data_IF_919052984632
#
_entry.id   IF_919052984632
#
_cell.length_a   1.000
_cell.length_b   1.000
_cell.length_c   1.000
_cell.angle_alpha   90.00
_cell.angle_beta   90.00
_cell.angle_gamma   90.00
#
_symmetry.space_group_name_H-M   'P 1'
#
loop_
_entity.id
_entity.type
_entity.pdbx_description
1 polymer ?
#
# COMPACT_ATOMS: atom_id res chain seq x y z
N UNK A 1 -21.59 9.85 -13.98
CA UNK A 1 -21.85 8.87 -12.81
C UNK A 1 -21.47 9.78 -11.75
N UNK A 2 -22.04 9.39 -10.38
CA UNK A 2 -21.12 10.21 -9.17
C UNK A 2 -20.07 9.80 -9.20
N UNK A 3 -19.13 9.92 -8.44
CA UNK A 3 -17.83 9.57 -7.86
C UNK A 3 -17.56 9.76 -6.18
N UNK A 4 -17.19 9.10 -5.62
CA UNK A 4 -16.96 8.70 -4.32
C UNK A 4 -16.96 9.91 -3.54
N UNK A 5 -15.61 11.11 -4.09
CA UNK A 5 -15.10 12.00 -3.47
C UNK A 5 -15.44 13.31 -4.15
N UNK A 6 -16.43 13.40 -5.54
CA UNK A 6 -16.62 14.03 -6.22
C UNK A 6 -17.14 15.69 -5.14
N UNK A 7 -17.19 16.95 -5.29
CA UNK A 7 -16.79 17.79 -4.79
C UNK A 7 -15.93 17.93 -3.44
N UNK A 8 -15.20 16.95 -3.00
CA UNK A 8 -13.29 17.21 -2.52
C UNK A 8 -12.62 18.00 -2.75
N UNK A 9 -12.01 19.29 -2.54
CA UNK A 9 -10.67 19.41 -3.30
C UNK A 9 -9.68 19.61 -2.17
N UNK A 10 -8.28 19.15 -3.02
CA UNK A 10 -6.76 18.82 -2.24
C UNK A 10 -5.98 19.65 -2.98
N UNK A 11 -5.64 19.78 -2.30
CA UNK A 11 -3.91 20.60 -2.07
C UNK A 11 -2.65 19.90 -1.73
N UNK A 12 -1.97 18.86 -3.33
CA UNK A 12 -0.78 18.42 -2.47
C UNK A 12 0.39 19.10 -2.68
N UNK A 13 1.28 19.40 -1.91
CA UNK A 13 2.18 20.08 -1.20
C UNK A 13 3.42 19.03 -0.94
N UNK A 14 4.66 18.82 -1.89
CA UNK A 14 5.77 18.11 -1.33
C UNK A 14 5.92 16.90 -2.74
N UNK A 15 6.85 16.10 -2.35
CA UNK A 15 7.43 15.25 -3.31
C UNK A 15 7.75 13.85 -2.64
N UNK A 16 7.40 12.75 -3.45
CA UNK A 16 7.66 11.36 -3.19
C UNK A 16 6.53 10.30 -3.70
N UNK A 17 7.06 8.73 -3.60
CA UNK A 17 6.09 8.19 -4.25
C UNK A 17 4.65 8.17 -3.57
N UNK A 18 5.12 7.93 -2.23
CA UNK A 18 4.22 8.13 -1.17
C UNK A 18 3.21 9.08 -0.93
N UNK A 19 3.51 10.40 -1.46
CA UNK A 19 2.57 11.25 -1.45
C UNK A 19 1.49 11.45 -2.89
N UNK A 20 2.61 11.16 -3.62
CA UNK A 20 1.73 11.23 -4.94
C UNK A 20 1.07 9.67 -4.91
N UNK A 21 1.14 9.20 -4.70
CA UNK A 21 0.27 7.94 -4.95
C UNK A 21 -0.96 7.78 -4.13
N UNK A 22 -0.98 8.59 -2.08
CA UNK A 22 -2.13 8.50 -1.76
C UNK A 22 -3.15 10.29 -2.52
N UNK A 23 -2.30 10.88 -3.53
CA UNK A 23 -2.93 12.25 -3.65
C UNK A 23 -3.91 11.42 -5.53
N UNK A 24 -3.11 10.56 -5.89
CA UNK A 24 -3.70 9.74 -6.77
C UNK A 24 -5.10 8.96 -6.05
N UNK A 25 -5.02 8.30 -5.28
CA UNK A 25 -5.83 7.42 -4.89
C UNK A 25 -7.28 8.01 -4.84
N UNK A 26 -7.01 9.26 -3.60
CA UNK A 26 -8.21 10.08 -3.58
C UNK A 26 -8.44 11.40 -5.17
N UNK A 27 -7.72 11.54 -5.70
CA UNK A 27 -7.89 11.92 -7.25
C UNK A 27 -9.13 10.73 -8.15
N UNK A 28 -8.38 9.23 -7.84
CA UNK A 28 -9.05 8.27 -8.64
C UNK A 28 -10.77 8.19 -8.10
N UNK A 29 -10.72 8.44 -6.51
CA UNK A 29 -12.23 8.07 -6.27
C UNK A 29 -12.71 9.82 -6.09
N UNK A 30 -12.38 10.48 -6.91
CA UNK A 30 -13.18 11.61 -7.23
C UNK A 30 -12.89 13.15 -7.22
N UNK A 31 -12.07 12.99 -6.40
CA UNK A 31 -11.20 14.27 -5.34
C UNK A 31 -10.46 15.17 -6.61
N UNK A 32 -10.96 16.44 -6.67
CA UNK A 32 -10.08 17.60 -7.39
C UNK A 32 -8.81 17.59 -6.67
N UNK A 33 -7.92 17.49 -7.29
CA UNK A 33 -6.31 17.38 -7.04
C UNK A 33 -5.59 18.37 -7.73
N UNK A 34 -4.97 19.49 -6.75
CA UNK A 34 -4.09 20.28 -7.37
C UNK A 34 -2.77 19.94 -6.88
N UNK A 35 -1.88 19.37 -7.38
CA UNK A 35 -0.45 19.49 -7.25
C UNK A 35 0.58 20.68 -6.76
N UNK A 36 1.16 21.17 -6.39
CA UNK A 36 1.82 22.05 -5.89
C UNK A 36 3.31 21.82 -6.38
N UNK A 37 4.27 22.25 -7.25
CA UNK A 37 5.24 22.23 -7.80
C UNK A 37 6.40 23.34 -8.20
N UNK A 38 7.72 22.52 -7.38
CA UNK A 38 8.48 23.79 -7.31
C UNK A 38 8.80 24.60 -9.12
N UNK A 39 9.60 25.29 -9.29
CA UNK A 39 9.44 26.08 -10.30
C UNK A 39 10.10 25.25 -11.47
N UNK A 40 11.15 24.27 -10.62
CA UNK A 40 11.83 23.42 -11.70
C UNK A 40 11.08 21.72 -11.65
N UNK A 41 9.70 21.53 -11.13
CA UNK A 41 8.97 20.03 -11.01
C UNK A 41 9.42 19.31 -10.52
N UNK A 42 8.60 18.82 -9.84
CA UNK A 42 8.82 17.05 -8.68
C UNK A 42 9.89 16.42 -9.38
N UNK A 43 10.89 15.94 -8.66
CA UNK A 43 12.16 15.15 -8.82
C UNK A 43 11.52 13.76 -9.19
N UNK A 44 9.87 13.30 -9.13
CA UNK A 44 9.71 12.44 -9.96
C UNK A 44 9.60 12.80 -11.76
N UNK A 45 9.84 13.60 -12.33
CA UNK A 45 9.77 13.86 -13.41
C UNK A 45 10.97 13.32 -14.28
N UNK A 46 11.61 13.00 -13.28
CA UNK A 46 13.13 12.89 -13.55
C UNK A 46 13.08 10.88 -13.32
N UNK A 47 12.30 10.53 -12.77
CA UNK A 47 12.36 8.75 -12.63
C UNK A 47 11.66 8.00 -13.64
N UNK A 48 12.29 6.89 -14.66
CA UNK A 48 11.59 6.44 -15.58
C UNK A 48 10.81 5.49 -14.96
N UNK A 49 10.56 5.06 -15.50
CA UNK A 49 10.32 4.32 -17.21
C UNK A 49 10.62 5.69 -18.27
N UNK A 50 11.56 5.93 -19.02
CA UNK A 50 11.02 6.74 -20.26
C UNK A 50 10.96 6.02 -21.66
N UNK A 51 10.31 7.03 -22.72
CA UNK A 51 9.79 6.34 -23.78
C UNK A 51 11.18 6.26 -24.34
N UNK A 52 11.96 5.04 -24.98
CA UNK A 52 12.75 5.01 -25.75
C UNK A 52 14.38 5.48 -25.00
N UNK A 53 13.98 5.09 -23.30
CA UNK A 53 15.15 5.49 -22.66
C UNK A 53 15.54 7.07 -23.00
N UNK A 54 14.70 7.64 -23.01
CA UNK A 54 14.99 9.16 -23.49
C UNK A 54 14.58 9.89 -22.61
N UNK A 55 15.19 10.41 -21.38
CA UNK A 55 15.21 11.21 -20.35
C UNK A 55 13.57 12.86 -20.63
N UNK A 56 12.75 12.96 -20.09
CA UNK A 56 12.43 14.66 -20.08
C UNK A 56 10.84 14.92 -19.22
N UNK A 57 11.05 16.08 -18.83
CA UNK A 57 10.53 16.35 -17.76
C UNK A 57 9.21 16.46 -17.98
N UNK A 58 8.43 15.69 -19.23
CA UNK A 58 7.21 15.26 -19.25
C UNK A 58 7.02 14.04 -19.65
N UNK A 59 7.96 13.24 -19.29
CA UNK A 59 8.16 11.75 -20.31
C UNK A 59 8.21 10.84 -19.39
N UNK A 60 8.60 10.73 -17.86
CA UNK A 60 8.29 10.39 -16.94
C UNK A 60 7.12 9.01 -16.85
N UNK A 61 7.07 7.80 -17.08
CA UNK A 61 6.20 6.89 -17.19
C UNK A 61 5.28 6.58 -15.43
N UNK A 62 6.45 7.16 -14.15
CA UNK A 62 6.25 7.01 -12.84
C UNK A 62 5.30 7.90 -12.18
N UNK A 63 5.33 9.24 -13.26
CA UNK A 63 5.41 10.95 -12.76
C UNK A 63 3.86 10.74 -13.68
N UNK A 64 3.89 10.47 -14.69
CA UNK A 64 2.16 10.01 -15.59
C UNK A 64 1.67 9.12 -15.15
N UNK A 65 1.97 7.97 -14.42
CA UNK A 65 1.15 7.53 -13.67
C UNK A 65 0.32 7.69 -11.73
N UNK A 66 1.34 8.29 -11.41
CA UNK A 66 1.05 9.10 -10.09
C UNK A 66 0.52 10.04 -10.32
N UNK A 67 0.35 11.45 -10.86
CA UNK A 67 -0.08 12.18 -11.03
C UNK A 67 -1.38 12.52 -12.52
N UNK A 68 -1.35 11.45 -13.19
CA UNK A 68 -2.98 11.11 -14.17
C UNK A 68 -3.87 12.20 -13.69
N UNK A 69 -4.54 13.29 -14.24
CA UNK A 69 -5.91 13.36 -14.15
C UNK A 69 -5.61 14.72 -12.77
N UNK A 70 -4.53 15.29 -12.11
CA UNK A 70 -4.12 16.45 -11.36
C UNK A 70 -4.24 17.41 -12.21
N UNK A 71 -4.35 18.62 -11.20
CA UNK A 71 -3.84 19.97 -11.53
C UNK A 71 -2.80 20.47 -11.07
N UNK A 72 -2.04 21.26 -12.21
CA UNK A 72 -0.50 21.32 -11.56
C UNK A 72 -0.69 23.11 -11.10
N UNK A 73 -0.14 23.31 -9.93
CA UNK A 73 0.66 24.98 -9.53
C UNK A 73 2.11 24.95 -9.21
N UNK A 74 2.50 25.52 -10.67
CA UNK A 74 4.08 25.74 -10.29
C UNK A 74 3.92 27.05 -9.48
N UNK A 75 4.77 26.97 -8.02
CA UNK A 75 4.69 28.06 -6.89
C UNK A 75 6.18 28.12 -7.00
N UNK A 76 6.91 28.85 -6.49
CA UNK A 76 8.03 29.35 -5.74
C UNK A 76 7.75 29.85 -4.48
N UNK A 77 7.74 28.52 -3.29
CA UNK A 77 7.73 29.13 -2.34
C UNK A 77 8.27 30.19 -1.39
N UNK A 78 9.33 30.45 -1.59
CA UNK A 78 10.35 31.52 -1.31
C UNK A 78 9.63 33.13 -2.01
N UNK A 79 8.91 33.60 -2.64
CA UNK A 79 8.03 34.40 -3.08
C UNK A 79 7.07 34.60 -2.50
N UNK A 80 6.63 35.72 -2.12
CA UNK A 80 5.23 36.42 -1.10
C UNK A 80 4.18 35.88 -2.30
N UNK A 81 3.85 36.58 -3.46
CA UNK A 81 2.74 35.98 -4.67
C UNK A 81 2.80 34.88 -4.65
N UNK A 82 3.32 34.10 -4.61
CA UNK A 82 3.29 32.63 -4.48
C UNK A 82 2.83 31.93 -3.44
N UNK A 83 3.14 32.01 -2.33
CA UNK A 83 2.76 31.84 -0.92
C UNK A 83 1.45 32.25 -0.93
N UNK A 84 1.46 34.19 -1.09
CA UNK A 84 -0.57 34.00 -1.29
C UNK A 84 -1.16 33.46 -2.40
N UNK A 85 -0.65 32.50 -3.40
CA UNK A 85 -1.47 31.92 -4.03
C UNK A 85 -1.87 30.75 -3.64
N UNK A 86 -0.64 30.00 -2.87
CA UNK A 86 -1.07 28.87 -2.21
C UNK A 86 -2.05 28.93 -0.69
N UNK A 87 -2.04 30.02 -0.12
CA UNK A 87 -2.49 30.38 0.84
C UNK A 87 -4.54 30.06 0.30
N UNK A 88 -4.58 31.07 -1.07
CA UNK A 88 -5.97 31.36 -1.67
C UNK A 88 -6.47 29.91 -2.08
N UNK A 89 -5.41 28.67 -2.65
CA UNK A 89 -5.80 27.49 -3.15
C UNK A 89 -6.12 26.58 -1.17
N UNK A 90 -5.68 27.12 -0.22
CA UNK A 90 -5.39 26.61 0.48
C UNK A 90 -7.33 26.72 1.37
N UNK A 91 -7.70 28.41 1.15
CA UNK A 91 -8.93 28.30 1.65
C UNK A 91 -10.10 27.69 1.09
N UNK A 92 -10.02 27.50 -0.50
CA UNK A 92 -10.51 26.62 -0.98
C UNK A 92 -10.86 25.31 -0.91
N UNK A 93 -9.96 24.41 -0.15
CA UNK A 93 -9.71 23.06 0.26
C UNK A 93 -10.15 22.61 1.33
N UNK A 94 -10.59 21.15 1.05
CA UNK A 94 -10.93 20.25 2.02
C UNK A 94 -9.79 19.85 2.67
N UNK A 95 -8.84 19.26 1.89
CA UNK A 95 -7.37 18.60 2.23
C UNK A 95 -6.47 19.53 1.89
N UNK A 96 -5.44 19.75 2.88
CA UNK A 96 -3.67 19.56 2.59
C UNK A 96 -3.11 18.42 2.77
N UNK A 97 -2.49 17.88 1.96
CA UNK A 97 -1.83 16.75 1.42
C UNK A 97 -0.32 16.74 1.49
N UNK A 98 0.51 17.00 2.28
CA UNK A 98 2.10 17.74 2.85
C UNK A 98 2.69 16.33 2.54
N UNK A 99 4.04 16.51 2.31
CA UNK A 99 5.02 15.92 2.37
C UNK A 99 5.97 16.61 2.60
N UNK A 100 6.07 16.86 3.70
CA UNK A 100 7.14 18.48 4.67
C UNK A 100 7.43 17.60 5.84
N UNK A 101 8.66 17.70 5.71
CA UNK A 101 9.46 17.85 8.07
C UNK A 101 8.76 18.42 8.30
N UNK A 102 8.75 18.61 9.68
CA UNK A 102 8.16 19.94 10.49
C UNK A 102 8.70 21.39 10.19
N UNK A 103 10.59 21.25 9.94
CA UNK A 103 11.01 22.52 10.23
C UNK A 103 10.64 23.29 8.57
N UNK A 104 10.53 22.27 7.52
CA UNK A 104 10.20 22.79 6.04
C UNK A 104 8.86 23.37 5.95
N UNK A 105 7.80 22.87 6.53
CA UNK A 105 6.52 23.02 6.27
C UNK A 105 6.23 24.36 7.76
N UNK A 106 7.15 24.89 7.94
CA UNK A 106 6.73 25.84 9.10
C UNK A 106 7.15 26.89 8.37
N UNK A 107 8.87 26.77 7.34
CA UNK A 107 9.43 27.79 6.57
C UNK A 107 8.52 27.95 5.45
N UNK A 108 7.47 27.13 4.78
CA UNK A 108 6.58 27.15 3.78
C UNK A 108 5.43 27.92 4.55
N UNK A 109 5.49 27.98 5.78
CA UNK A 109 4.01 28.57 5.92
C UNK A 109 2.61 27.28 6.16
N UNK A 110 3.44 26.35 6.25
CA UNK A 110 2.32 25.04 6.38
C UNK A 110 2.85 24.44 7.33
N UNK A 111 2.58 25.11 8.75
CA UNK A 111 2.44 24.43 10.13
C UNK A 111 0.98 24.33 10.37
N UNK A 112 0.38 23.08 10.85
CA UNK A 112 -0.80 22.18 11.04
C UNK A 112 -1.04 22.66 11.84
N UNK A 113 -0.83 23.00 13.01
CA UNK A 113 -1.15 24.31 14.18
C UNK A 113 -1.62 25.39 13.99
N UNK A 114 -1.39 26.01 13.28
CA UNK A 114 -1.26 27.33 12.38
C UNK A 114 -2.58 27.01 11.61
N UNK A 115 -2.51 26.66 10.53
CA UNK A 115 -3.38 25.85 9.69
C UNK A 115 -5.02 25.80 10.48
N UNK A 116 -4.82 24.83 11.64
CA UNK A 116 -6.16 24.33 11.84
C UNK A 116 -6.76 25.13 12.84
N UNK A 117 -5.94 26.27 13.44
CA UNK A 117 -6.56 27.89 14.17
C UNK A 117 -6.74 28.94 12.86
N UNK A 118 -6.56 28.73 11.91
CA UNK A 118 -6.80 29.46 10.74
C UNK A 118 -7.85 29.00 10.12
N UNK A 119 -7.94 27.84 10.16
CA UNK A 119 -8.71 26.60 8.84
C UNK A 119 -9.58 26.03 9.37
N UNK A 120 -10.77 25.73 10.81
CA UNK A 120 -10.93 24.31 11.65
C UNK A 120 -11.43 23.36 10.79
N UNK A 121 -12.07 23.74 9.97
CA UNK A 121 -12.31 22.76 8.71
C UNK A 121 -11.41 21.64 7.71
N UNK A 122 -10.18 22.33 8.02
CA UNK A 122 -9.35 21.66 7.17
C UNK A 122 -8.75 20.56 7.76
N UNK A 123 -8.87 19.36 6.70
CA UNK A 123 -7.85 18.18 7.11
C UNK A 123 -6.51 18.34 6.69
N UNK A 124 -5.58 18.30 7.53
CA UNK A 124 -4.61 18.61 7.12
C UNK A 124 -3.32 17.53 7.61
N UNK A 125 -3.16 16.84 6.53
CA UNK A 125 -2.18 15.43 6.63
C UNK A 125 -0.77 15.19 5.82
N UNK A 126 -0.16 14.68 6.75
CA UNK A 126 1.21 15.02 6.93
C UNK A 126 2.10 13.17 6.39
N UNK A 127 2.69 12.91 5.06
CA UNK A 127 3.47 12.21 5.13
C UNK A 127 5.07 12.55 5.19
N UNK A 128 5.46 11.44 6.21
CA UNK A 128 7.16 11.44 6.13
C UNK A 128 7.60 10.20 6.91
N UNK A 129 9.15 9.55 6.41
CA UNK A 129 9.31 8.67 7.22
C UNK A 129 8.86 8.62 8.41
N UNK A 130 9.51 9.51 9.56
CA UNK A 130 8.96 9.12 11.00
C UNK A 130 8.32 10.10 11.71
N UNK A 131 7.60 10.46 10.72
CA UNK A 131 5.91 11.20 11.38
C UNK A 131 6.60 12.43 11.80
N UNK A 132 5.94 13.45 12.45
CA UNK A 132 6.00 14.84 12.46
C UNK A 132 6.16 15.12 13.96
N UNK A 133 5.69 13.83 14.71
CA UNK A 133 6.54 13.94 15.92
C UNK A 133 7.39 12.93 16.26
N UNK A 134 8.09 13.27 17.60
CA UNK A 134 9.08 12.14 17.96
C UNK A 134 10.53 12.40 17.76
N UNK A 135 11.54 11.77 18.47
CA UNK A 135 12.98 12.07 18.36
C UNK A 135 13.73 12.71 16.94
N UNK A 136 12.92 11.56 15.86
CA UNK A 136 13.14 11.61 14.25
C UNK A 136 12.27 12.41 13.21
N UNK A 137 11.48 13.29 14.35
CA UNK A 137 11.03 14.25 13.00
C UNK A 137 11.55 15.22 12.16
N UNK A 138 12.58 15.32 12.65
CA UNK A 138 13.44 16.16 11.88
C UNK A 138 14.23 15.70 10.53
N UNK A 139 14.40 14.39 10.89
CA UNK A 139 15.21 13.61 10.04
C UNK A 139 15.31 13.27 9.00
N UNK A 140 16.14 13.61 7.83
CA UNK A 140 15.52 13.02 6.08
C UNK A 140 15.83 11.27 6.39
N UNK A 141 15.20 10.83 5.63
CA UNK A 141 14.54 10.05 5.76
C UNK A 141 14.24 9.14 4.08
N UNK A 142 14.62 7.77 3.91
CA UNK A 142 13.78 7.50 2.59
C UNK A 142 13.39 6.02 2.80
N UNK A 143 12.55 5.25 1.64
CA UNK A 143 11.87 4.14 2.01
C UNK A 143 12.61 2.94 2.84
N UNK A 144 13.93 3.09 2.41
CA UNK A 144 14.76 1.81 2.74
C UNK A 144 14.72 2.18 4.53
N UNK A 145 14.89 3.78 4.99
CA UNK A 145 14.86 3.31 6.34
C UNK A 145 13.85 3.26 7.29
N UNK A 146 12.66 3.55 6.97
CA UNK A 146 11.54 2.87 7.18
C UNK A 146 11.82 1.28 7.11
N UNK A 147 12.08 1.01 6.25
CA UNK A 147 12.23 -0.72 5.99
C UNK A 147 13.16 -1.56 6.88
N UNK A 148 14.05 -1.03 6.97
CA UNK A 148 15.22 -1.55 7.70
C UNK A 148 14.95 -1.42 9.43
N UNK A 149 14.42 -0.16 9.77
CA UNK A 149 13.57 0.34 10.90
C UNK A 149 12.60 -0.34 11.59
N UNK A 150 11.22 -0.80 10.83
CA UNK A 150 10.32 -1.38 11.50
C UNK A 150 10.93 -3.20 10.83
N UNK A 151 12.00 -3.52 11.01
CA UNK A 151 12.07 -5.12 10.87
C UNK A 151 11.72 -5.95 9.75
N UNK A 152 11.44 -5.61 8.94
CA UNK A 152 10.76 -6.43 7.77
C UNK A 152 12.37 -6.62 7.51
N UNK A 153 13.27 -5.99 6.79
CA UNK A 153 14.63 -6.32 6.24
C UNK A 153 14.79 -7.59 6.64
N UNK A 154 14.97 -7.53 8.22
CA UNK A 154 15.29 -8.31 8.91
C UNK A 154 14.53 -10.02 8.87
N UNK A 155 13.62 -9.46 8.22
CA UNK A 155 12.96 -10.89 8.03
C UNK A 155 12.75 -11.67 6.82
N UNK A 156 13.52 -10.84 5.96
CA UNK A 156 13.00 -11.54 4.62
C UNK A 156 14.16 -12.18 3.94
N UNK A 157 14.75 -13.09 3.11
CA UNK A 157 15.64 -14.05 2.57
C UNK A 157 16.10 -15.23 3.48
N UNK A 158 17.61 -15.98 3.21
CA UNK A 158 17.84 -17.03 3.74
C UNK A 158 18.49 -17.08 5.10
N UNK A 159 17.74 -17.84 6.28
CA UNK A 159 19.07 -16.99 7.17
C UNK A 159 20.39 -17.55 7.74
N UNK A 160 20.87 -17.54 6.73
CA UNK A 160 22.73 -17.90 6.07
C UNK A 160 23.06 -16.99 5.39
N UNK A 161 22.61 -16.28 4.81
CA UNK A 161 23.10 -15.18 3.81
C UNK A 161 22.60 -13.35 4.36
N UNK A 162 22.52 -12.57 3.83
CA UNK A 162 22.58 -11.36 4.30
C UNK A 162 21.10 -10.85 4.40
N UNK A 163 20.25 -10.02 4.95
CA UNK A 163 18.84 -9.76 5.09
C UNK A 163 18.46 -9.45 3.32
N UNK A 164 17.33 -9.52 2.70
CA UNK A 164 17.15 -9.08 1.53
C UNK A 164 16.19 -7.70 2.16
N UNK A 165 16.38 -6.91 1.16
CA UNK A 165 15.38 -5.57 0.92
C UNK A 165 14.29 -6.15 0.13
N UNK A 166 12.82 -5.73 0.61
CA UNK A 166 11.96 -5.64 -0.28
C UNK A 166 11.99 -4.98 -1.30
N UNK A 167 11.50 -5.67 -2.97
CA UNK A 167 11.60 -5.22 -3.71
C UNK A 167 10.95 -3.75 -3.98
N UNK A 168 11.59 -2.44 -4.31
CA UNK A 168 11.05 -1.60 -5.13
C UNK A 168 10.57 -0.73 -3.51
N UNK A 169 9.59 0.67 -3.80
CA UNK A 169 9.19 1.47 -2.99
C UNK A 169 8.16 0.63 -2.25
N UNK A 170 7.82 -0.58 -1.82
CA UNK A 170 6.37 -1.18 -1.09
C UNK A 170 6.39 -0.75 0.09
N UNK A 171 7.25 -0.10 1.16
CA UNK A 171 7.13 0.27 2.13
C UNK A 171 5.96 1.36 2.12
N UNK A 172 6.70 2.90 0.92
CA UNK A 172 5.99 3.92 0.90
C UNK A 172 4.67 4.33 0.23
N UNK A 173 4.80 2.90 -0.93
CA UNK A 173 4.02 2.72 -1.88
C UNK A 173 2.35 1.67 -0.90
N UNK A 174 2.37 1.19 -1.01
CA UNK A 174 1.87 0.13 -0.14
C UNK A 174 1.20 0.20 0.97
N UNK A 175 2.24 0.47 2.20
CA UNK A 175 1.84 0.74 3.74
C UNK A 175 1.52 1.91 3.60
N UNK A 176 2.28 2.97 3.60
CA UNK A 176 2.57 4.44 4.05
C UNK A 176 0.91 5.29 3.28
N UNK A 177 0.70 5.10 2.03
CA UNK A 177 0.08 5.80 1.41
C UNK A 177 -0.75 5.28 1.24
N UNK A 178 -1.78 3.92 1.24
CA UNK A 178 -3.01 3.89 1.44
C UNK A 178 -3.61 3.45 3.23
N UNK A 179 -2.32 3.83 4.21
CA UNK A 179 -3.24 3.41 5.20
C UNK A 179 -3.44 5.05 5.46
N UNK A 180 -2.40 6.33 4.83
CA UNK A 180 -2.78 7.98 4.96
C UNK A 180 -4.29 8.09 4.04
N UNK A 181 -4.44 7.71 3.29
CA UNK A 181 -5.75 7.61 2.29
C UNK A 181 -7.05 7.29 3.14
N UNK A 182 -6.30 6.52 3.72
CA UNK A 182 -7.39 5.74 4.95
C UNK A 182 -8.00 6.60 5.75
N UNK A 183 -6.55 7.00 6.40
CA UNK A 183 -6.75 8.25 6.79
C UNK A 183 -7.53 9.43 6.84
N UNK A 184 -7.38 9.34 5.97
CA UNK A 184 -7.57 11.46 5.25
C UNK A 184 -9.45 10.78 5.00
N UNK A 185 -9.80 9.67 4.90
CA UNK A 185 -11.47 9.22 4.19
C UNK A 185 -11.99 9.70 5.70
N UNK A 186 -11.08 9.26 6.61
CA UNK A 186 -11.91 8.88 8.26
C UNK A 186 -11.76 10.28 8.64
N UNK A 187 -10.91 11.35 8.41
CA UNK A 187 -10.90 12.56 8.80
C UNK A 187 -12.30 13.60 7.97
N UNK A 188 -12.34 13.19 6.97
CA UNK A 188 -13.63 13.35 5.86
C UNK A 188 -14.67 13.39 6.46
N UNK A 189 -14.67 11.97 6.92
CA UNK A 189 -16.25 11.44 7.48
C UNK A 189 -16.73 12.10 8.88
N UNK A 190 -14.90 12.22 9.38
CA UNK A 190 -15.44 13.16 10.94
C UNK A 190 -15.46 14.58 10.86
N UNK A 191 -15.08 15.41 9.84
CA UNK A 191 -15.72 16.78 9.04
C UNK A 191 -16.69 16.87 8.71
N UNK A 192 -17.28 15.34 8.01
CA UNK A 192 -18.72 15.89 7.19
C UNK A 192 -19.68 15.32 8.73
N UNK A 193 -19.39 15.48 9.80
CA UNK A 193 -20.57 15.09 10.91
C UNK A 193 -20.57 16.43 12.00
N UNK A 194 -19.40 16.82 11.84
CA UNK A 194 -19.14 18.14 12.89
C UNK A 194 -18.49 19.05 12.68
N UNK A 195 -18.35 19.55 11.17
CA UNK A 195 -17.55 20.68 10.40
C UNK A 195 -16.17 20.73 11.06
N UNK A 196 -15.48 20.03 11.59
CA UNK A 196 -14.16 20.23 12.23
C UNK A 196 -13.37 19.67 11.61
N UNK A 197 -12.03 19.69 10.69
CA UNK A 197 -10.99 18.88 10.92
C UNK A 197 -10.15 18.62 11.38
N UNK A 198 -8.71 18.28 11.28
CA UNK A 198 -7.72 17.91 12.15
C UNK A 198 -6.95 17.20 11.05
N UNK A 199 -5.42 17.07 12.31
CA UNK A 199 -4.17 16.87 11.26
C UNK A 199 -4.42 15.24 11.24
N UNK A 200 -3.64 14.71 10.33
CA UNK A 200 -3.35 13.18 10.06
C UNK A 200 -1.95 12.62 9.52
N UNK A 201 -1.43 12.45 10.95
CA UNK A 201 0.00 12.42 10.77
C UNK A 201 0.48 10.89 10.28
N UNK A 202 1.29 10.45 9.40
CA UNK A 202 1.49 9.17 9.26
C UNK A 202 2.84 8.78 9.02
N UNK A 203 3.83 8.50 9.56
CA UNK A 203 5.33 7.91 9.59
C UNK A 203 5.37 6.40 9.06
N UNK A 204 5.83 6.68 7.79
CA UNK A 204 6.57 5.62 7.18
C UNK A 204 6.98 4.21 8.10
N UNK A 205 7.91 4.30 9.20
CA UNK A 205 8.37 3.53 9.87
C UNK A 205 7.66 2.75 10.73
N UNK A 206 6.49 3.21 11.52
CA UNK A 206 5.56 2.67 12.16
C UNK A 206 4.56 1.94 11.26
N UNK A 207 4.06 2.68 10.27
CA UNK A 207 3.10 2.10 9.04
C UNK A 207 3.77 0.87 8.73
N UNK A 208 5.06 0.49 8.30
CA UNK A 208 5.68 -0.66 7.92
C UNK A 208 5.64 -1.52 9.28
N UNK A 209 6.11 -1.13 10.44
CA UNK A 209 5.75 -1.85 11.74
C UNK A 209 4.48 -2.33 11.72
N UNK A 210 3.26 -2.17 11.42
CA UNK A 210 2.11 -2.99 11.27
C UNK A 210 2.54 -3.89 10.43
N UNK A 211 2.33 -3.78 9.54
CA UNK A 211 2.17 -4.31 8.40
C UNK A 211 2.82 -6.29 9.15
N UNK A 212 3.79 -6.03 10.09
CA UNK A 212 4.97 -7.40 11.05
C UNK A 212 4.35 -7.89 12.61
N UNK A 213 3.23 -6.89 12.55
CA UNK A 213 2.52 -7.25 13.93
C UNK A 213 2.11 -8.70 13.89
N UNK A 214 1.13 -9.18 13.41
CA UNK A 214 1.01 -10.46 13.54
C UNK A 214 1.87 -11.81 13.00
N UNK A 215 3.35 -11.19 13.30
CA UNK A 215 4.59 -11.92 12.67
C UNK A 215 5.86 -11.95 13.36
N UNK A 216 5.59 -11.13 14.22
CA UNK A 216 6.95 -11.21 15.44
C UNK A 216 6.77 -9.86 16.31
N UNK A 217 6.08 -8.99 16.01
CA UNK A 217 6.24 -7.79 17.25
C UNK A 217 5.27 -8.52 18.37
N UNK A 218 4.20 -8.82 17.99
CA UNK A 218 3.06 -9.51 18.88
C UNK A 218 3.98 -10.91 19.49
N UNK A 219 4.59 -11.69 18.95
CA UNK A 219 5.61 -12.48 19.74
C UNK A 219 6.55 -12.14 20.69
N UNK A 220 7.17 -11.27 20.13
CA UNK A 220 7.55 -10.64 21.69
C UNK A 220 7.25 -10.20 22.62
N UNK A 221 6.38 -9.12 22.32
CA UNK A 221 5.60 -7.76 23.15
C UNK A 221 4.75 -8.51 23.76
N UNK A 222 4.00 -10.01 23.31
CA UNK A 222 2.77 -10.47 24.09
C UNK A 222 3.49 -12.11 24.79
N UNK A 223 4.33 -12.59 23.77
CA UNK A 223 4.80 -14.06 24.40
C UNK A 223 6.08 -14.20 25.15
N UNK A 224 6.70 -12.77 24.99
CA UNK A 224 8.68 -12.70 25.51
C UNK A 224 9.21 -13.80 24.29
N UNK A 225 8.68 -13.97 23.60
CA UNK A 225 9.67 -14.82 22.87
C UNK A 225 9.95 -14.52 21.31
N UNK A 226 10.54 -15.05 20.44
CA UNK A 226 10.31 -14.81 18.85
C UNK A 226 10.47 -15.98 18.88
N UNK A 227 10.06 -16.82 17.34
CA UNK A 227 9.88 -18.04 16.76
C UNK A 227 11.31 -18.08 15.78
N UNK A 228 11.89 -18.71 15.26
CA UNK A 228 13.23 -18.82 14.35
C UNK A 228 12.75 -17.50 13.45
N UNK A 229 14.02 -16.70 13.18
CA UNK A 229 14.59 -15.74 11.88
C UNK A 229 14.17 -16.49 10.59
N UNK A 230 14.61 -15.58 9.94
CA UNK A 230 14.51 -15.66 8.26
C UNK A 230 14.25 -17.19 8.21
N UNK A 231 13.26 -17.59 7.12
CA UNK A 231 12.87 -18.70 6.79
C UNK A 231 13.19 -19.15 5.12
N UNK A 232 13.79 -18.52 4.19
CA UNK A 232 14.07 -18.54 3.21
C UNK A 232 12.69 -18.37 2.02
N UNK A 233 12.62 -19.89 1.60
CA UNK A 233 11.26 -19.59 0.35
C UNK A 233 10.54 -19.94 1.31
N UNK A 234 9.85 -20.01 2.80
CA UNK A 234 9.29 -20.47 3.68
C UNK A 234 8.27 -19.59 4.45
N UNK A 235 7.10 -19.13 4.81
CA UNK A 235 6.46 -18.20 5.98
C UNK A 235 6.06 -18.61 6.69
N UNK A 236 6.04 -19.52 6.81
CA UNK A 236 5.96 -20.42 8.46
C UNK A 236 6.53 -21.86 8.50
N UNK A 237 7.34 -22.64 9.34
CA UNK A 237 8.36 -23.42 9.22
C UNK A 237 7.26 -24.81 9.07
N UNK A 238 6.92 -24.82 8.08
CA UNK A 238 5.78 -25.80 7.23
C UNK A 238 5.98 -25.88 5.86
N UNK A 239 4.62 -26.25 5.18
CA UNK A 239 4.97 -26.40 3.93
C UNK A 239 4.54 -25.20 3.10
N UNK A 240 3.99 -23.92 3.75
CA UNK A 240 3.79 -22.60 3.45
C UNK A 240 4.88 -22.10 3.19
N UNK A 241 4.90 -21.97 1.80
CA UNK A 241 6.48 -21.48 0.99
C UNK A 241 5.93 -21.48 -0.58
N UNK A 242 7.24 -20.72 -1.55
CA UNK A 242 7.00 -20.64 -2.93
C UNK A 242 8.87 -21.86 -3.27
N UNK A 243 8.21 -23.03 -3.36
CA UNK A 243 9.38 -24.15 -3.27
C UNK A 243 9.70 -24.09 -4.51
N UNK A 244 10.93 -24.11 -4.84
CA UNK A 244 11.50 -24.72 -6.33
C UNK A 244 11.38 -25.76 -7.02
N UNK A 245 10.83 -25.43 -8.42
CA UNK A 245 10.25 -26.14 -8.72
C UNK A 245 11.33 -26.37 -10.74
N UNK A 246 10.81 -27.22 -11.42
CA UNK A 246 11.63 -27.46 -12.58
C UNK A 246 11.89 -26.13 -13.51
N UNK A 247 11.09 -25.44 -13.50
CA UNK A 247 11.29 -24.10 -14.62
C UNK A 247 11.20 -22.69 -13.96
N UNK A 248 10.86 -22.86 -12.01
CA UNK A 248 10.58 -22.00 -11.40
C UNK A 248 10.43 -22.13 -9.95
N UNK A 249 9.44 -21.14 -9.61
CA UNK A 249 8.84 -21.37 -7.78
C UNK A 249 7.63 -21.93 -8.08
N UNK A 250 6.91 -22.06 -6.81
CA UNK A 250 5.49 -22.46 -6.93
C UNK A 250 4.95 -22.51 -5.37
N UNK A 251 4.27 -21.53 -5.28
CA UNK A 251 3.93 -21.07 -3.71
C UNK A 251 2.78 -21.83 -3.54
N UNK A 252 2.61 -23.15 -2.23
CA UNK A 252 1.78 -24.01 -2.06
C UNK A 252 1.28 -23.59 -0.58
N UNK A 253 0.29 -23.89 -0.43
CA UNK A 253 0.01 -23.92 1.43
C UNK A 253 -1.04 -25.16 1.79
N UNK A 254 -0.75 -25.99 2.54
CA UNK A 254 -1.62 -27.18 2.84
C UNK A 254 -1.82 -26.60 4.43
N UNK A 255 -3.01 -26.29 4.72
CA UNK A 255 -3.62 -26.45 6.06
C UNK A 255 -3.86 -27.26 6.58
N UNK A 256 -4.54 -28.34 5.55
CA UNK A 256 -5.09 -29.48 6.42
C UNK A 256 -4.49 -30.39 6.09
N UNK A 257 -4.43 -31.75 7.27
CA UNK A 257 -3.63 -33.01 6.74
C UNK A 257 -4.11 -33.35 5.70
N UNK A 258 -5.17 -33.22 5.07
CA UNK A 258 -5.76 -34.10 3.80
C UNK A 258 -5.35 -33.78 2.93
N UNK A 259 -4.78 -32.24 2.25
CA UNK A 259 -4.46 -31.46 1.57
C UNK A 259 -2.60 -32.13 1.15
N UNK A 260 -2.15 -32.22 2.45
CA UNK A 260 -0.79 -32.56 2.37
C UNK A 260 -0.88 -34.11 1.32
N UNK A 261 -1.94 -35.02 1.85
CA UNK A 261 -2.01 -36.20 1.51
C UNK A 261 -2.42 -36.36 -0.27
N UNK A 262 -2.93 -35.63 -0.24
CA UNK A 262 -3.74 -35.64 -1.67
C UNK A 262 -2.53 -35.07 -2.80
N UNK A 263 -1.93 -33.97 -2.04
CA UNK A 263 -1.04 -33.89 -3.03
C UNK A 263 0.67 -34.71 -3.02
N UNK A 264 0.89 -35.73 -2.07
CA UNK A 264 1.58 -36.37 -2.22
C UNK A 264 1.47 -37.64 -2.80
N UNK A 265 0.02 -38.04 -3.13
CA UNK A 265 -0.57 -39.12 -3.68
C UNK A 265 -0.33 -38.38 -5.12
N UNK A 266 -1.12 -37.21 -5.72
CA UNK A 266 -0.26 -36.72 -6.75
C UNK A 266 0.66 -36.73 -7.44
N UNK A 267 1.73 -36.39 -6.87
CA UNK A 267 3.29 -36.43 -6.74
C UNK A 267 3.88 -38.13 -6.92
N UNK A 268 3.20 -38.92 -6.73
CA UNK A 268 3.67 -40.61 -6.73
C UNK A 268 3.69 -41.26 -5.87
N UNK A 269 3.34 -40.58 -4.53
CA UNK A 269 3.15 -40.99 -2.83
C UNK A 269 4.08 -41.81 -2.55
N UNK A 270 5.48 -41.02 -2.44
CA UNK A 270 6.63 -41.55 -1.71
C UNK A 270 6.65 -41.36 -0.68
N UNK A 271 7.65 -43.02 -0.01
CA UNK A 271 7.58 -43.89 1.06
C UNK A 271 7.64 -42.52 2.33
N UNK A 272 8.72 -41.51 2.05
CA UNK A 272 8.50 -40.41 3.22
C UNK A 272 7.16 -39.63 3.63
N UNK A 273 6.47 -39.62 2.40
CA UNK A 273 5.90 -38.96 2.64
C UNK A 273 4.44 -39.36 3.93
N UNK A 274 4.63 -40.69 3.93
CA UNK A 274 3.92 -40.95 5.21
C UNK A 274 4.73 -40.65 6.63
N UNK A 275 5.78 -40.13 6.65
CA UNK A 275 6.37 -40.11 7.95
C UNK A 275 5.09 -39.59 9.31
N UNK A 276 5.69 -39.82 10.57
CA UNK A 276 4.37 -39.05 11.19
C UNK A 276 4.60 -37.83 11.16
N UNK A 277 5.62 -37.08 11.29
CA UNK A 277 5.31 -35.73 11.83
C UNK A 277 4.88 -34.87 10.76
N UNK A 278 4.26 -35.36 9.50
CA UNK A 278 3.61 -34.89 8.33
C UNK A 278 1.90 -34.26 8.90
N UNK A 279 1.59 -35.22 9.92
CA UNK A 279 0.07 -35.33 10.76
C UNK A 279 0.36 -34.22 11.50
N UNK A 280 1.35 -33.89 11.81
CA UNK A 280 1.68 -32.68 12.73
C UNK A 280 1.85 -31.65 12.18
N UNK A 281 2.29 -31.45 10.81
CA UNK A 281 1.77 -29.89 9.46
C UNK A 281 0.49 -29.00 9.47
N UNK A 282 -0.69 -30.37 10.42
CA UNK A 282 -1.75 -29.83 9.94
C UNK A 282 -2.47 -28.26 11.21
N UNK A 283 -3.20 -27.60 10.62
CA UNK A 283 -3.61 -26.25 11.34
C UNK A 283 -2.53 -25.56 11.97
N UNK A 284 -1.93 -24.57 11.67
CA UNK A 284 -1.04 -23.26 12.28
C UNK A 284 -1.56 -22.67 14.04
N UNK A 285 -2.94 -23.03 13.86
CA UNK A 285 -3.24 -22.49 15.38
C UNK A 285 -2.85 -23.91 15.62
N UNK A 286 -2.63 -25.35 15.92
CA UNK A 286 -2.24 -26.23 16.63
C UNK A 286 -1.19 -26.89 16.52
N UNK A 287 0.23 -25.79 16.23
CA UNK A 287 1.40 -26.38 16.45
C UNK A 287 1.84 -26.07 18.06
N UNK A 288 1.35 -26.20 19.00
CA UNK A 288 1.46 -26.27 20.22
C UNK A 288 2.27 -27.51 21.12
N UNK A 289 2.47 -28.64 20.46
CA UNK A 289 2.90 -29.50 20.30
C UNK A 289 4.19 -30.38 19.45
N UNK A 290 5.32 -29.07 19.11
CA UNK A 290 5.92 -29.43 17.97
C UNK A 290 7.66 -29.29 19.19
N UNK A 291 8.46 -30.41 19.27
CA UNK A 291 9.41 -30.13 19.85
C UNK A 291 10.88 -29.61 18.86
N UNK A 292 11.76 -28.46 19.52
CA UNK A 292 12.79 -27.82 18.37
C UNK A 292 13.25 -29.47 17.81
N UNK A 293 13.47 -30.65 18.33
CA UNK A 293 14.44 -31.60 16.89
C UNK A 293 13.00 -31.98 16.02
N UNK A 294 11.80 -32.23 16.65
CA UNK A 294 10.62 -32.17 15.53
C UNK A 294 10.26 -31.18 14.77
N UNK A 295 10.77 -29.60 14.57
CA UNK A 295 11.15 -28.94 14.39
C UNK A 295 11.78 -29.14 13.35
N UNK A 296 13.27 -29.52 13.54
CA UNK A 296 14.48 -29.43 12.86
C UNK A 296 13.96 -31.05 11.75
N UNK A 297 13.54 -32.15 11.93
CA UNK A 297 13.16 -32.88 11.63
C UNK A 297 12.42 -32.49 10.53
N UNK A 298 11.32 -31.90 10.56
CA UNK A 298 10.06 -31.51 9.39
C UNK A 298 11.15 -30.31 8.74
N UNK A 299 11.88 -29.61 9.42
CA UNK A 299 12.93 -28.53 8.11
C UNK A 299 13.65 -29.62 7.13
N UNK A 300 14.30 -31.16 7.56
CA UNK A 300 14.91 -31.57 6.85
C UNK A 300 14.31 -32.32 5.71
N UNK A 301 13.53 -32.83 6.22
CA UNK A 301 12.28 -33.45 4.83
C UNK A 301 11.41 -32.55 4.53
N UNK A 302 11.24 -31.11 4.44
CA UNK A 302 11.49 -30.45 3.45
C UNK A 302 12.03 -29.75 2.72
N UNK A 303 13.07 -29.23 3.18
CA UNK A 303 14.27 -28.53 2.15
C UNK A 303 14.87 -29.92 1.50
N UNK A 304 15.02 -31.32 1.98
CA UNK A 304 15.60 -32.46 1.14
C UNK A 304 14.65 -32.94 0.28
N UNK A 305 14.14 -33.85 0.87
CA UNK A 305 13.15 -34.67 0.17
C UNK A 305 12.47 -34.40 -1.24
N UNK A 306 11.01 -33.05 0.08
CA UNK A 306 9.99 -32.42 -0.66
C UNK A 306 10.61 -31.59 -1.48
N UNK A 307 11.36 -30.76 -1.56
CA UNK A 307 11.70 -30.07 -2.48
C UNK A 307 12.86 -30.25 -3.32
N UNK A 308 13.42 -31.97 -3.78
CA UNK A 308 13.78 -32.59 -4.52
C UNK A 308 12.79 -33.23 -5.29
N UNK A 309 11.43 -33.44 -5.13
CA UNK A 309 10.34 -33.91 -5.24
C UNK A 309 9.63 -32.60 -6.55
N UNK A 310 9.72 -31.78 -5.86
CA UNK A 310 9.17 -30.64 -6.89
C UNK A 310 9.87 -29.93 -7.72
N UNK A 311 11.14 -29.97 -7.76
CA UNK A 311 11.85 -29.98 -8.72
C UNK A 311 11.68 -30.61 -9.92
N UNK A 312 11.13 -31.94 -9.91
CA UNK A 312 10.63 -33.11 -11.06
C UNK A 312 9.78 -32.22 -11.95
N UNK A 313 8.97 -31.62 -11.19
CA UNK A 313 7.69 -31.33 -11.97
C UNK A 313 7.86 -29.88 -11.94
N UNK A 314 6.97 -29.25 -13.16
CA UNK A 314 6.53 -28.05 -13.98
C UNK A 314 5.88 -27.50 -13.05
N UNK A 315 5.89 -25.70 -13.01
CA UNK A 315 4.67 -24.93 -12.55
C UNK A 315 3.16 -25.15 -13.32
N UNK A 316 3.10 -25.95 -14.46
CA UNK A 316 2.03 -26.20 -15.19
C UNK A 316 0.92 -27.34 -14.60
N UNK A 317 2.40 -28.18 -14.60
CA UNK A 317 2.19 -29.66 -13.89
C UNK A 317 1.38 -29.94 -12.85
N UNK A 318 2.00 -29.10 -11.77
CA UNK A 318 1.75 -28.71 -10.07
C UNK A 318 0.36 -27.81 -10.08
N UNK A 319 0.30 -27.07 -11.16
CA UNK A 319 -0.42 -26.34 -10.91
C UNK A 319 -2.21 -27.03 -11.58
N UNK A 320 -2.30 -28.29 -12.56
CA UNK A 320 -3.03 -28.68 -12.68
C UNK A 320 -3.57 -29.31 -11.21
N UNK A 321 -2.52 -30.44 -11.33
CA UNK A 321 -2.96 -31.17 -10.04
C UNK A 321 -3.10 -30.86 -8.74
N UNK A 322 -3.06 -29.48 -8.59
CA UNK A 322 -3.85 -28.45 -6.96
C UNK A 322 -4.49 -28.03 -7.65
N UNK A 323 -4.97 -27.92 -8.62
CA UNK A 323 -6.85 -27.34 -9.13
C UNK A 323 -7.35 -28.84 -9.20
N UNK A 324 -6.85 -29.66 -9.31
CA UNK A 324 -7.99 -31.48 -9.60
C UNK A 324 -8.36 -31.22 -8.53
N UNK A 325 -7.30 -31.22 -7.02
CA UNK A 325 -7.14 -31.87 -6.08
C UNK A 325 -8.03 -30.82 -4.83
N UNK A 326 -7.94 -30.17 -5.56
CA UNK A 326 -8.70 -28.45 -4.76
C UNK A 326 -7.80 -27.80 -3.51
N UNK A 327 -6.40 -27.87 -4.13
CA UNK A 327 -5.15 -27.12 -3.34
C UNK A 327 -5.00 -26.08 -3.80
N UNK A 328 -4.68 -24.98 -2.85
CA UNK A 328 -4.39 -23.44 -2.50
C UNK A 328 -3.14 -23.83 -2.89
N UNK A 329 -2.85 -23.15 -3.79
CA UNK A 329 -1.50 -22.53 -4.70
C UNK A 329 -1.42 -21.61 -5.44
N UNK A 330 -0.17 -21.23 -6.22
CA UNK A 330 0.23 -20.04 -7.25
C UNK A 330 1.58 -20.73 -7.59
N UNK A 331 1.97 -20.75 -9.24
CA UNK A 331 3.30 -19.93 -9.59
C UNK A 331 3.76 -19.18 -9.57
N UNK A 332 4.83 -18.87 -9.16
CA UNK A 332 5.82 -17.62 -8.73
C UNK A 332 5.74 -16.95 -10.18
N UNK A 333 5.02 -15.77 -10.48
CA UNK A 333 5.35 -15.04 -11.62
C UNK A 333 6.17 -14.13 -11.84
N UNK A 334 7.08 -13.60 -12.73
CA UNK A 334 7.64 -12.91 -13.26
C UNK A 334 7.12 -11.31 -13.66
N UNK A 335 7.73 -10.65 -13.63
CA UNK A 335 6.75 -8.83 -14.24
C UNK A 335 6.20 -9.32 -15.26
N UNK A 336 6.81 -9.63 -16.24
CA UNK A 336 5.87 -9.83 -17.44
C UNK A 336 5.21 -11.10 -17.44
N UNK A 337 5.08 -12.21 -17.03
CA UNK A 337 3.81 -12.69 -16.48
C UNK A 337 2.89 -12.22 -15.73
N UNK A 338 2.99 -11.54 -14.89
CA UNK A 338 1.36 -10.82 -14.25
C UNK A 338 1.29 -9.67 -15.16
N UNK A 339 2.00 -8.92 -16.41
CA UNK A 339 1.16 -8.48 -17.49
C UNK A 339 0.13 -9.00 -18.06
N UNK A 340 0.91 -10.45 -18.87
CA UNK A 340 0.31 -11.68 -19.76
C UNK A 340 -0.97 -12.35 -18.42
N UNK A 341 -1.43 -12.66 -17.31
CA UNK A 341 -1.79 -13.01 -16.37
C UNK A 341 -3.26 -13.03 -16.82
N UNK A 342 -3.67 -14.49 -16.79
CA UNK A 342 -5.23 -14.37 -17.32
C UNK A 342 -6.56 -13.44 -16.05
N UNK A 343 -6.26 -13.75 -15.02
CA UNK A 343 -6.85 -13.09 -13.71
C UNK A 343 -6.90 -11.70 -13.40
N UNK A 344 -5.47 -11.15 -13.05
CA UNK A 344 -5.71 -9.86 -13.07
C UNK A 344 -6.12 -9.04 -13.98
N UNK A 345 -6.01 -9.59 -15.81
CA UNK A 345 -6.31 -9.28 -16.69
C UNK A 345 -8.01 -8.47 -16.52
N UNK A 346 -8.89 -10.29 -16.65
CA UNK A 346 -10.31 -10.35 -16.04
C UNK A 346 -10.25 -8.99 -15.38
N UNK A 347 -9.72 -8.85 -14.30
CA UNK A 347 -10.04 -7.73 -13.28
C UNK A 347 -10.00 -6.54 -14.05
N UNK A 348 -9.35 -5.95 -14.80
CA UNK A 348 -8.83 -4.65 -15.71
C UNK A 348 -7.91 -4.02 -14.59
N UNK A 349 -6.88 -5.03 -13.76
CA UNK A 349 -5.54 -4.72 -13.41
C UNK A 349 -4.30 -3.35 -14.11
N UNK A 350 -4.41 -3.41 -15.35
CA UNK A 350 -3.79 -2.68 -16.26
C UNK A 350 -4.82 -2.08 -17.14
N UNK A 351 -4.80 -0.88 -17.54
CA UNK A 351 -5.59 0.28 -18.02
C UNK A 351 -4.35 1.46 -18.76
N UNK A 352 -5.18 1.51 -19.98
CA UNK A 352 -4.28 2.78 -21.15
C UNK A 352 -4.33 4.17 -19.76
N UNK A 353 -3.34 4.69 -20.12
CA UNK A 353 -3.28 6.11 -19.79
C UNK A 353 -2.85 7.41 -20.53
N UNK A 354 -3.34 8.47 -20.80
CA UNK A 354 -2.82 9.86 -21.55
C UNK A 354 -1.15 9.76 -21.23
N UNK A 355 -0.73 10.25 -22.33
CA UNK A 355 0.85 10.30 -22.27
C UNK A 355 1.05 10.73 -23.48
N UNK A 356 2.76 11.42 -23.64
CA UNK A 356 3.29 12.35 -24.53
C UNK A 356 3.44 11.32 -25.51
N UNK A 357 3.78 9.75 -25.52
CA UNK A 357 4.12 8.96 -26.42
C UNK A 357 2.65 8.01 -26.54
N UNK A 358 2.73 7.11 -27.35
CA UNK A 358 1.37 6.25 -27.44
C UNK A 358 0.85 5.90 -25.71
N UNK A 359 -0.49 5.57 -25.74
CA UNK A 359 -1.24 5.40 -24.38
C UNK A 359 -0.08 4.52 -23.51
N UNK A 360 0.12 4.76 -22.56
CA UNK A 360 0.71 4.49 -21.51
C UNK A 360 -0.22 2.98 -21.05
N UNK A 361 0.31 1.83 -20.76
CA UNK A 361 -0.05 0.75 -20.14
C UNK A 361 0.15 0.67 -18.63
N UNK A 362 -0.76 1.28 -17.66
CA UNK A 362 -0.56 1.50 -16.57
C UNK A 362 -0.88 0.62 -15.65
N UNK A 363 -0.58 0.39 -14.35
CA UNK A 363 -1.86 -0.19 -13.25
C UNK A 363 -2.82 0.61 -13.23
N UNK A 364 -4.06 0.04 -13.27
CA UNK A 364 -5.48 -0.05 -13.03
C UNK A 364 -5.93 0.34 -11.72
N UNK A 365 -7.10 -0.58 -11.51
CA UNK A 365 -7.85 -0.27 -10.40
C UNK A 365 -7.50 -1.34 -9.09
N UNK A 366 -6.97 -1.48 -8.17
CA UNK A 366 -6.63 -2.09 -7.01
C UNK A 366 -7.98 -2.64 -6.54
N UNK A 367 -9.30 -2.16 -6.79
CA UNK A 367 -10.68 -2.19 -6.49
C UNK A 367 -11.34 -1.76 -6.74
N UNK A 368 -12.87 -2.73 -6.82
CA UNK A 368 -13.70 -2.24 -7.63
C UNK A 368 -15.00 -2.05 -6.92
N UNK A 369 -15.43 -0.72 -6.66
CA UNK A 369 -16.83 0.03 -6.05
C UNK A 369 -17.92 -0.03 -7.25
N UNK A 370 -18.90 -0.64 -6.29
CA UNK A 370 -20.09 -1.44 -7.61
C UNK A 370 -20.49 -0.18 -7.97
N UNK A 371 -20.90 1.11 -6.80
CA UNK A 371 -22.12 2.18 -7.63
C UNK A 371 -20.88 3.06 -7.64
N UNK A 372 -20.01 3.53 -7.49
CA UNK A 372 -19.03 5.00 -7.24
C UNK A 372 -17.60 4.71 -7.94
N UNK A 373 -17.79 3.89 -9.43
CA UNK A 373 -17.01 3.67 -10.26
C UNK A 373 -15.32 4.55 -10.21
N UNK A 374 -14.20 4.50 -10.09
CA UNK A 374 -13.19 5.23 -10.44
C UNK A 374 -13.15 6.27 -11.76
N UNK A 375 -12.58 6.88 -11.25
CA UNK A 375 -12.28 8.08 -12.41
C UNK A 375 -11.42 6.93 -13.51
N UNK A 376 -11.64 7.51 -14.68
CA UNK A 376 -10.50 7.41 -15.88
C UNK A 376 -9.02 8.07 -15.21
N UNK A 377 -7.90 7.00 -15.77
CA UNK A 377 -6.37 8.00 -16.20
C UNK A 377 -6.57 9.62 -16.33
N UNK A 378 -6.41 10.21 -16.71
CA UNK A 378 -6.01 11.71 -17.28
C UNK A 378 -4.77 12.13 -17.42
N UNK A 379 -4.58 13.11 -17.96
CA UNK A 379 -3.00 13.35 -18.52
C UNK A 379 -2.50 14.22 -17.23
N UNK A 380 -1.09 14.02 -16.57
CA UNK A 380 -0.47 14.62 -15.83
C UNK A 380 -0.95 15.94 -15.96
N UNK A 381 -0.86 16.93 -14.77
CA UNK A 381 -0.22 18.22 -14.68
C UNK A 381 0.94 18.57 -15.83
N UNK A 382 1.37 19.68 -16.88
CA UNK A 382 2.70 19.80 -17.43
C UNK A 382 3.15 20.92 -16.85
N UNK A 383 4.44 20.78 -17.13
CA UNK A 383 4.98 21.91 -16.65
C UNK A 383 5.43 23.54 -17.68
N UNK A 384 5.06 23.24 -18.88
CA UNK A 384 4.74 24.13 -20.19
C UNK A 384 3.52 24.59 -19.56
N UNK A 385 2.26 24.22 -18.78
CA UNK A 385 1.53 25.05 -18.96
C UNK A 385 0.91 25.89 -17.52
N UNK A 386 0.56 26.81 -18.19
CA UNK A 386 0.18 28.22 -17.11
C UNK A 386 -0.17 27.28 -15.48
N UNK A 387 -0.03 27.86 -14.45
CA UNK A 387 0.05 27.44 -13.04
C UNK A 387 -1.38 27.57 -12.73
N UNK A 388 -2.12 27.03 -12.14
CA UNK A 388 -3.33 26.96 -11.48
C UNK A 388 -3.32 27.53 -10.00
N UNK A 389 -3.78 28.48 -9.87
CA UNK A 389 -3.78 29.67 -8.98
C UNK A 389 -4.82 29.94 -7.75
N UNK A 390 -6.25 29.26 -8.33
CA UNK A 390 -7.48 29.29 -7.45
C UNK A 390 -8.30 28.01 -7.95
N UNK A 391 -9.06 27.61 -7.49
CA UNK A 391 -9.98 26.87 -8.18
C UNK A 391 -11.24 26.94 -9.06
N UNK A 392 -11.46 26.24 -9.98
CA UNK A 392 -12.26 26.17 -10.79
C UNK A 392 -13.51 26.31 -10.41
N UNK A 393 -14.74 26.58 -10.50
CA UNK A 393 -16.24 26.75 -10.32
C UNK A 393 -16.78 26.90 -8.94
N UNK A 394 -17.67 26.65 -8.56
CA UNK A 394 -18.55 26.21 -7.26
C UNK A 394 -18.23 25.57 -6.76
N UNK A 395 -17.58 25.39 -5.38
CA UNK A 395 -17.21 24.67 -4.16
C UNK A 395 -18.42 23.76 -3.97
N UNK A 396 -19.03 22.46 -4.08
CA UNK A 396 -19.95 21.95 -3.52
C UNK A 396 -19.69 20.60 -2.62
N UNK A 397 -19.26 20.66 -1.12
CA UNK A 397 -18.33 19.90 -0.57
C UNK A 397 -20.00 18.96 -0.91
N UNK A 398 -20.11 17.48 -0.06
CA UNK A 398 -20.73 16.30 -0.10
C UNK A 398 -21.54 16.92 1.38
N UNK A 399 -22.83 16.92 1.23
CA UNK A 399 -23.62 17.04 2.28
C UNK A 399 -23.27 16.67 3.49
N UNK A 400 -23.60 17.17 4.67
CA UNK A 400 -23.34 16.68 5.97
C UNK A 400 -23.81 15.03 6.14
N UNK A 401 -23.47 14.52 6.68
CA UNK A 401 -23.85 13.10 7.04
C UNK A 401 -25.02 13.19 8.48
N UNK A 402 -26.55 12.94 7.43
CA UNK A 402 -27.47 12.84 8.41
C UNK A 402 -27.73 11.86 9.41
N UNK A 403 -27.68 12.05 10.71
CA UNK A 403 -28.29 11.31 11.83
C UNK A 403 -29.11 9.93 11.45
N UNK A 404 -28.94 8.92 11.60
CA UNK A 404 -30.38 8.21 11.27
C UNK A 404 -31.03 7.77 12.26
N UNK A 405 -32.27 8.35 12.08
CA UNK A 405 -33.41 8.56 12.90
C UNK A 405 -33.42 7.86 14.01
N UNK A 406 -33.72 6.33 13.64
CA UNK A 406 -33.82 5.20 14.62
C UNK A 406 -32.50 4.96 15.32
N UNK A 407 -31.95 5.45 15.26
CA UNK A 407 -30.50 5.09 16.29
C UNK A 407 -30.98 4.86 17.94
N UNK A 408 -31.69 4.29 18.13
CA UNK A 408 -32.04 3.90 19.58
C UNK A 408 -31.08 3.60 20.67
N UNK A 409 -29.98 3.65 20.74
CA UNK A 409 -28.80 3.34 21.39
C UNK A 409 -27.67 4.63 21.15
N UNK A 410 -27.34 5.30 22.47
CA UNK A 410 -26.17 6.05 22.32
C UNK A 410 -24.74 5.02 21.61
N UNK A 411 -23.87 5.15 21.06
CA UNK A 411 -22.95 4.67 20.36
C UNK A 411 -21.78 4.44 21.40
N UNK A 412 -21.54 3.51 22.01
CA UNK A 412 -20.59 2.83 22.68
C UNK A 412 -19.13 3.91 22.48
N UNK A 413 -19.10 4.28 20.72
CA UNK A 413 -18.08 5.25 20.75
C UNK A 413 -18.47 6.73 20.12
N UNK A 414 -19.26 7.35 21.02
CA UNK A 414 -19.90 8.92 20.87
C UNK A 414 -18.23 9.46 20.90
N UNK A 415 -18.12 10.54 19.78
CA UNK A 415 -16.77 11.24 20.06
C UNK A 415 -15.87 11.39 19.08
N UNK A 416 -16.06 9.43 18.66
CA UNK A 416 -14.92 8.78 17.76
C UNK A 416 -15.63 8.93 15.99
N UNK A 417 -14.35 9.27 15.22
CA UNK A 417 -14.45 9.41 13.74
C UNK A 417 -15.61 8.82 13.13
N UNK A 418 -15.44 6.86 13.54
CA UNK A 418 -16.65 6.01 13.09
C UNK A 418 -17.91 6.01 13.97
N UNK A 419 -18.01 7.40 14.65
CA UNK A 419 -19.67 7.26 15.68
C UNK A 419 -20.72 6.68 14.79
N UNK A 420 -21.17 6.05 15.28
CA UNK A 420 -23.03 5.02 14.62
C UNK A 420 -22.38 4.65 13.36
N UNK A 421 -21.56 3.99 12.78
CA UNK A 421 -21.22 3.58 11.96
C UNK A 421 -21.28 1.53 12.97
N UNK A 422 -21.51 0.97 11.87
CA UNK A 422 -22.00 -0.59 12.56
C UNK A 422 -21.41 -1.28 11.49
N UNK A 423 -20.55 -2.34 12.07
CA UNK A 423 -19.73 -3.09 11.02
C UNK A 423 -19.83 -4.81 11.59
N UNK A 424 -20.95 -5.74 11.06
CA UNK A 424 -21.12 -6.63 11.06
C UNK A 424 -19.72 -7.05 10.84
N UNK A 425 -19.32 -8.21 11.88
CA UNK A 425 -17.68 -8.99 11.20
C UNK A 425 -18.38 -10.58 11.20
N UNK A 426 -17.78 -10.87 10.47
CA UNK A 426 -18.34 -12.56 10.35
C UNK A 426 -17.31 -13.42 10.00
N UNK A 427 -15.71 -13.25 10.44
CA UNK A 427 -14.65 -13.56 10.43
C UNK A 427 -14.49 -13.82 9.35
#
# INVERSE_FOLDING_TARGET
MAHALEGIRIVEVGEGKQLAYCGKLLRDFGAEVIKVEPPHGDQLRLHGPFPNDKPGSEQSGLFIYLNGGKQGARLDLERSEDRAALQRLLDGADVLLMGMRPSQARAAGLDPDVLLAERPGLVVATATIYGFTGPYAEWLGYPIHAYAGSSVAHRVGDPEREPLNAPLDGADIHHGAVQLAGAILTALLHKAKTGEGQLVDIGSLEASNLAIWGHGIAQIVYLGYLTPERNGFQISGGVWGAWPTKDGHFAIMTQVPRHWQDFMIGLGDPEWAHHPIFWKLGHAGIRRDITPEQGEEIQQLLRGPFSDLLKQWTNDELWELCRRERIACQPVLTIPEVCEADHPNERDWLTEAPGPHPPLRVPGRPYHLSKTPWREPGPPPRLDEPPVTSWQGEHRPPAPLRARPDAVLEPRNAGQPLAGLRILDLG
#
